data_IF_059474637516
#
_entry.id   IF_059474637516
#
_cell.length_a   1.000
_cell.length_b   1.000
_cell.length_c   1.000
_cell.angle_alpha   90.00
_cell.angle_beta   90.00
_cell.angle_gamma   90.00
#
_symmetry.space_group_name_H-M   'P 1'
#
loop_
_entity.id
_entity.type
_entity.pdbx_description
1 polymer ?
#
# COMPACT_ATOMS: atom_id res chain seq x y z
N UNK A 1 -17.08 -3.45 -14.62
CA UNK A 1 -17.53 -1.58 -14.33
C UNK A 1 -16.48 -1.03 -14.70
N UNK A 2 -16.20 -0.14 -15.78
CA UNK A 2 -15.76 1.11 -16.24
C UNK A 2 -14.69 1.87 -15.29
N UNK A 3 -15.70 2.07 -14.40
CA UNK A 3 -15.84 3.37 -13.26
C UNK A 3 -14.79 2.99 -12.32
N UNK A 4 -14.89 1.96 -11.91
CA UNK A 4 -13.50 1.14 -11.02
C UNK A 4 -11.83 1.55 -11.07
N UNK A 5 -11.66 1.83 -12.85
CA UNK A 5 -10.30 2.14 -13.16
C UNK A 5 -9.79 3.30 -13.12
N UNK A 6 -10.84 4.34 -13.40
CA UNK A 6 -10.50 5.20 -13.49
C UNK A 6 -9.99 6.37 -12.18
N UNK A 7 -11.22 5.79 -11.43
CA UNK A 7 -11.12 5.80 -9.55
C UNK A 7 -9.37 5.36 -9.41
N UNK A 8 -9.51 3.99 -9.34
CA UNK A 8 -8.28 3.23 -8.99
C UNK A 8 -6.86 3.67 -9.27
N UNK A 9 -6.76 4.45 -10.16
CA UNK A 9 -5.70 5.43 -11.08
C UNK A 9 -5.41 6.57 -10.22
N UNK A 10 -6.73 7.59 -10.15
CA UNK A 10 -7.06 8.44 -9.49
C UNK A 10 -6.19 8.65 -8.12
N UNK A 11 -7.07 8.30 -7.45
CA UNK A 11 -6.52 7.17 -5.67
C UNK A 11 -5.25 7.18 -5.81
N UNK A 12 -4.39 6.22 -6.48
CA UNK A 12 -3.12 5.84 -6.59
C UNK A 12 -2.48 7.06 -6.75
N UNK A 13 -2.63 8.00 -7.82
CA UNK A 13 -1.74 8.87 -7.92
C UNK A 13 -1.57 10.13 -7.39
N UNK A 14 -3.11 10.42 -6.39
CA UNK A 14 -3.28 11.17 -5.43
C UNK A 14 -2.44 11.09 -4.28
N UNK A 15 -2.59 9.93 -3.62
CA UNK A 15 -2.00 8.96 -2.34
C UNK A 15 -0.53 9.19 -2.89
N UNK A 16 -0.13 8.37 -4.37
CA UNK A 16 1.26 8.57 -4.63
C UNK A 16 1.82 9.95 -4.38
N UNK A 17 1.42 10.82 -5.20
CA UNK A 17 2.05 11.89 -5.16
C UNK A 17 2.08 12.67 -3.15
N UNK A 18 1.50 12.68 -2.36
CA UNK A 18 0.96 12.71 -1.25
C UNK A 18 1.96 12.41 0.01
N UNK A 19 2.28 10.93 -0.54
CA UNK A 19 3.20 10.34 -0.04
C UNK A 19 4.59 10.63 0.08
N UNK A 20 4.97 10.38 -1.84
CA UNK A 20 6.19 10.83 -1.99
C UNK A 20 6.52 12.93 -1.49
N UNK A 21 5.73 13.44 -1.52
CA UNK A 21 5.30 14.69 -0.55
C UNK A 21 5.75 14.68 0.83
N UNK A 22 5.16 13.73 1.72
CA UNK A 22 5.70 13.56 3.07
C UNK A 22 7.12 12.92 3.13
N UNK A 23 7.14 12.32 2.30
CA UNK A 23 8.90 11.76 2.58
C UNK A 23 9.77 12.70 2.39
N UNK A 24 9.80 13.49 1.16
CA UNK A 24 10.58 14.83 1.11
C UNK A 24 10.36 15.69 2.27
N UNK A 25 9.64 16.02 3.12
CA UNK A 25 9.48 16.30 4.10
C UNK A 25 10.30 16.14 5.55
N UNK A 26 9.51 15.05 5.90
CA UNK A 26 9.99 14.25 7.16
C UNK A 26 10.98 12.95 7.12
N UNK A 27 10.71 12.71 5.42
CA UNK A 27 11.66 11.23 5.69
C UNK A 27 11.50 9.88 5.88
N UNK A 28 12.09 9.00 5.37
CA UNK A 28 11.37 7.79 5.93
C UNK A 28 11.09 7.66 6.93
N UNK A 29 12.18 7.50 8.16
CA UNK A 29 11.93 7.59 9.80
C UNK A 29 11.51 8.41 10.19
N UNK A 30 11.18 9.69 9.64
CA UNK A 30 10.02 10.42 10.69
C UNK A 30 8.93 10.15 10.39
N UNK A 31 8.68 10.00 9.04
CA UNK A 31 6.79 8.96 8.85
C UNK A 31 6.42 8.23 10.05
N UNK A 32 8.05 7.17 10.67
CA UNK A 32 7.33 6.32 11.33
C UNK A 32 7.31 7.06 12.67
N UNK A 33 8.35 7.96 12.98
CA UNK A 33 8.53 8.52 14.66
C UNK A 33 7.00 9.80 14.47
N UNK A 34 6.39 9.98 13.60
CA UNK A 34 5.00 10.49 13.40
C UNK A 34 3.74 9.77 13.85
N UNK A 35 4.28 8.57 13.43
CA UNK A 35 2.99 7.34 13.28
C UNK A 35 3.67 6.79 15.02
N UNK A 36 4.14 6.83 15.38
CA UNK A 36 4.40 6.46 17.17
C UNK A 36 4.55 7.67 17.54
N UNK A 37 4.35 9.23 18.20
CA UNK A 37 4.34 9.70 18.59
C UNK A 37 3.52 10.34 19.87
N UNK A 38 2.31 9.44 19.70
CA UNK A 38 1.66 8.99 20.85
C UNK A 38 0.50 8.03 20.54
N UNK A 39 -0.41 7.32 21.65
CA UNK A 39 -0.76 6.12 21.14
C UNK A 39 -1.91 6.25 20.39
N UNK A 40 -2.26 7.46 20.24
CA UNK A 40 -3.58 7.44 18.80
C UNK A 40 -3.03 7.44 17.57
N UNK A 41 -2.09 7.59 17.03
CA UNK A 41 -0.97 7.64 16.21
C UNK A 41 -0.28 6.22 16.06
N UNK A 42 -0.47 5.28 17.03
CA UNK A 42 0.33 4.50 17.26
C UNK A 42 -0.42 3.40 16.96
N UNK A 43 -1.72 3.38 17.24
CA UNK A 43 -2.65 2.81 16.92
C UNK A 43 -3.24 2.46 15.61
N UNK A 44 -3.53 3.74 14.95
CA UNK A 44 -3.24 4.24 13.41
C UNK A 44 -2.19 3.43 12.91
N UNK A 45 -0.96 3.51 13.00
CA UNK A 45 0.13 2.73 12.33
C UNK A 45 0.22 1.22 12.66
N UNK A 46 -0.27 0.82 13.44
CA UNK A 46 -0.19 -0.55 14.16
C UNK A 46 -1.54 -1.32 13.10
N UNK A 47 -2.80 -0.97 13.00
CA UNK A 47 -3.88 -1.04 12.82
C UNK A 47 -3.57 -1.10 10.91
N UNK A 48 -2.32 -0.44 10.05
CA UNK A 48 -2.13 -0.19 8.99
C UNK A 48 -1.15 -1.58 9.31
N UNK A 49 -0.13 -1.82 9.52
CA UNK A 49 0.37 -2.85 9.70
C UNK A 49 -0.25 -4.17 9.32
N UNK A 50 -0.94 -4.39 10.26
CA UNK A 50 -2.24 -5.35 10.09
C UNK A 50 -3.06 -5.65 8.74
N UNK A 51 -3.56 -4.36 8.73
CA UNK A 51 -4.16 -4.36 7.43
C UNK A 51 -3.05 -4.65 6.19
N UNK A 52 -2.23 -4.07 6.19
CA UNK A 52 -1.04 -4.59 5.40
C UNK A 52 -0.74 -5.97 5.26
N UNK A 53 -0.81 -6.43 6.22
CA UNK A 53 -0.40 -7.52 6.65
C UNK A 53 -1.58 -9.14 5.90
N UNK A 54 -2.75 -8.68 5.92
CA UNK A 54 -4.06 -8.70 5.75
C UNK A 54 -4.05 -9.20 3.96
N UNK A 55 -3.68 -7.67 3.88
CA UNK A 55 -4.03 -7.82 2.05
C UNK A 55 -2.55 -8.54 1.66
N UNK A 56 -1.10 -8.41 1.76
CA UNK A 56 -0.57 -9.26 1.40
C UNK A 56 -0.92 -10.68 1.49
N UNK A 57 -1.44 -11.49 2.40
CA UNK A 57 -1.81 -12.57 2.59
C UNK A 57 -2.98 -12.89 1.44
N UNK A 58 -3.90 -12.00 0.90
CA UNK A 58 -5.00 -12.24 0.21
C UNK A 58 -4.10 -12.00 -1.64
N UNK A 59 -3.69 -11.03 -1.80
CA UNK A 59 -2.61 -11.13 -2.76
C UNK A 59 -1.61 -12.41 -2.81
N UNK A 60 -1.10 -12.71 -2.23
CA UNK A 60 -0.33 -13.68 -2.07
C UNK A 60 -0.69 -14.73 -2.78
N UNK A 61 -2.07 -15.32 -2.29
CA UNK A 61 -3.47 -16.46 -2.20
C UNK A 61 -3.83 -16.36 -3.49
N UNK A 62 -4.07 -14.86 -4.39
CA UNK A 62 -4.39 -14.73 -5.59
C UNK A 62 -3.48 -15.01 -6.66
N UNK A 63 -1.95 -14.44 -6.36
CA UNK A 63 -1.17 -14.54 -7.26
C UNK A 63 -0.66 -16.26 -7.51
N UNK A 64 -0.76 -16.70 -6.13
CA UNK A 64 -0.32 -18.29 -6.03
C UNK A 64 -1.55 -19.08 -7.36
N UNK A 65 -2.88 -19.03 -7.16
CA UNK A 65 -3.72 -19.55 -7.61
C UNK A 65 -3.37 -19.36 -9.25
N UNK A 66 -2.83 -18.12 -9.68
CA UNK A 66 -3.02 -18.18 -11.39
C UNK A 66 -1.02 -18.25 -10.97
N UNK A 67 -0.58 -19.10 -10.73
CA UNK A 67 0.73 -19.64 -11.12
C UNK A 67 2.02 -17.96 -10.97
N UNK A 68 1.41 -17.23 -10.52
CA UNK A 68 2.20 -15.67 -10.36
C UNK A 68 2.79 -15.44 -9.36
N UNK A 69 4.39 -14.97 -9.39
CA UNK A 69 5.20 -14.51 -7.96
C UNK A 69 4.34 -13.22 -7.30
N UNK A 70 4.47 -13.62 -6.25
CA UNK A 70 3.46 -12.80 -5.21
C UNK A 70 4.46 -11.72 -4.12
N UNK A 71 6.16 -11.72 -4.22
CA UNK A 71 6.49 -11.32 -3.20
C UNK A 71 7.01 -9.98 -3.74
N UNK A 72 6.93 -9.59 -5.03
CA UNK A 72 7.06 -8.09 -5.30
C UNK A 72 5.92 -7.26 -4.92
N UNK A 73 5.16 -7.41 -4.99
CA UNK A 73 3.32 -7.06 -3.88
C UNK A 73 3.89 -7.14 -2.48
N UNK A 74 4.37 -8.20 -2.24
CA UNK A 74 4.53 -8.04 -0.52
C UNK A 74 5.81 -7.01 -0.11
N UNK A 75 6.95 -7.46 -0.89
CA UNK A 75 8.21 -6.15 -0.87
C UNK A 75 7.32 -4.50 -0.83
N UNK A 76 6.64 -4.35 -1.67
CA UNK A 76 6.39 -2.85 -2.07
C UNK A 76 5.21 -2.65 -1.10
N UNK A 77 4.42 -3.89 -0.72
CA UNK A 77 3.33 -3.44 0.36
C UNK A 77 4.02 -2.71 2.02
N UNK A 78 4.68 -3.56 2.38
CA UNK A 78 5.89 -4.20 3.60
C UNK A 78 6.59 -2.32 3.71
N UNK A 79 7.16 -2.13 2.11
CA UNK A 79 8.28 -0.54 2.13
C UNK A 79 7.18 0.37 2.02
N UNK A 80 6.13 0.37 1.29
CA UNK A 80 5.13 1.91 0.69
C UNK A 80 3.67 1.42 1.77
N UNK A 81 3.08 0.76 2.57
CA UNK A 81 1.97 0.39 3.03
C UNK A 81 0.86 -0.03 1.62
N UNK A 82 -0.16 0.99 1.99
CA UNK A 82 -1.29 0.49 0.94
C UNK A 82 -0.77 0.90 -0.63
N UNK A 83 -0.08 1.36 -1.08
CA UNK A 83 0.78 1.57 -2.37
C UNK A 83 1.28 0.38 -3.19
N UNK A 84 1.62 -0.86 -2.52
CA UNK A 84 1.61 -2.01 -2.69
C UNK A 84 0.45 -2.84 -3.54
N UNK A 85 -0.78 -3.01 -2.40
CA UNK A 85 -1.91 -3.09 -3.09
C UNK A 85 -2.97 -2.47 -4.00
N UNK A 86 -2.52 -1.33 -3.94
CA UNK A 86 -2.86 -0.39 -5.53
C UNK A 86 -2.52 -0.71 -6.78
N UNK A 87 -1.08 -0.94 -6.77
CA UNK A 87 -0.36 -1.14 -7.84
C UNK A 87 -0.27 -2.61 -8.34
N UNK A 88 -0.57 -3.44 -7.23
CA UNK A 88 -1.26 -4.83 -7.49
C UNK A 88 -2.33 -4.33 -8.11
N UNK A 89 -3.46 -4.22 -7.68
CA UNK A 89 -4.65 -4.17 -8.34
C UNK A 89 -4.64 -3.06 -9.96
N UNK A 90 -4.39 -2.30 -10.11
CA UNK A 90 -3.72 -1.75 -11.64
C UNK A 90 -3.04 -2.70 -12.25
N UNK A 91 -2.13 -2.96 -11.96
CA UNK A 91 -1.75 -4.20 -13.27
C UNK A 91 -2.55 -5.72 -13.37
N UNK A 92 -3.62 -6.02 -11.82
CA UNK A 92 -4.14 -7.20 -12.44
C UNK A 92 -5.14 -6.18 -13.48
N UNK A 93 -6.09 -5.27 -13.45
CA UNK A 93 -6.92 -4.70 -14.35
C UNK A 93 -5.92 -4.50 -15.58
N UNK A 94 -4.81 -4.22 -15.78
CA UNK A 94 -4.23 -3.96 -17.21
C UNK A 94 -4.05 -5.51 -17.98
N UNK A 95 -4.71 -6.58 -17.32
CA UNK A 95 -4.83 -8.21 -18.21
C UNK A 95 -6.21 -8.69 -18.13
#
# INVERSE_FOLDING_TARGET
MPLQKPLLVLVTLLFGAFSLWALLQIGFVGIWQSGFANLGSAQITVDLIVACSLLVGFIARDCRAQGRRWWPWAVLTLAAGSLGPLAYLLWRQRR
#
